data_IF_503741158263
#
_entry.id   IF_503741158263
#
_cell.length_a   1.000
_cell.length_b   1.000
_cell.length_c   1.000
_cell.angle_alpha   90.00
_cell.angle_beta   90.00
_cell.angle_gamma   90.00
#
_symmetry.space_group_name_H-M   'P 1'
#
loop_
_entity.id
_entity.type
_entity.pdbx_description
1 polymer ?
#
# COMPACT_ATOMS: atom_id res chain seq x y z
N UNK A 1 -6.38 -8.53 -6.55
CA UNK A 1 -6.09 -7.30 -6.12
C UNK A 1 -7.43 -7.10 -5.25
N UNK A 2 -7.29 -6.44 -4.08
CA UNK A 2 -8.91 -5.95 -3.31
C UNK A 2 -8.54 -4.60 -4.06
N UNK A 3 -10.03 -4.07 -4.59
CA UNK A 3 -10.47 -3.07 -5.16
C UNK A 3 -10.34 -1.81 -3.90
N UNK A 4 -9.66 -0.55 -4.28
CA UNK A 4 -9.84 0.34 -3.03
C UNK A 4 -10.52 1.56 -3.22
N UNK A 5 -11.05 1.56 -4.87
CA UNK A 5 -12.25 2.47 -5.77
C UNK A 5 -13.19 1.25 -5.80
N UNK A 6 -14.93 2.23 -5.88
CA UNK A 6 -15.89 1.99 -6.18
C UNK A 6 -16.20 1.66 -7.91
N UNK A 7 -16.25 0.59 -8.76
CA UNK A 7 -16.11 0.85 -10.21
C UNK A 7 -17.61 1.79 -10.52
N UNK A 8 -18.28 2.09 -9.95
CA UNK A 8 -19.47 2.38 -10.22
C UNK A 8 -19.19 4.39 -10.25
N UNK A 9 -18.99 4.79 -9.53
CA UNK A 9 -18.63 6.20 -8.86
C UNK A 9 -17.16 6.49 -8.17
N UNK A 10 -16.28 5.67 -8.53
CA UNK A 10 -14.74 5.87 -8.48
C UNK A 10 -14.45 6.38 -6.81
N UNK A 11 -15.47 6.57 -5.83
CA UNK A 11 -15.25 7.28 -4.44
C UNK A 11 -14.32 5.84 -3.96
N UNK A 12 -13.93 5.92 -2.96
CA UNK A 12 -12.96 5.07 -2.27
C UNK A 12 -14.34 4.16 -1.18
N UNK A 13 -13.62 2.64 -1.22
CA UNK A 13 -14.68 1.81 -0.55
C UNK A 13 -14.01 1.92 0.59
N UNK A 14 -14.98 1.22 1.51
CA UNK A 14 -15.12 0.50 3.18
C UNK A 14 -15.06 -0.29 3.59
N UNK A 15 -14.22 -0.87 4.44
CA UNK A 15 -14.03 -2.46 5.14
C UNK A 15 -15.37 -2.60 5.48
N UNK A 16 -16.35 -3.47 4.82
CA UNK A 16 -17.45 -3.85 5.53
C UNK A 16 -18.01 -5.09 6.65
N UNK A 17 -17.29 -6.29 6.46
CA UNK A 17 -16.72 -7.13 7.19
C UNK A 17 -15.23 -7.54 7.54
N UNK A 18 -14.99 -8.24 8.28
CA UNK A 18 -13.53 -9.14 8.70
C UNK A 18 -14.07 -10.60 8.81
N UNK A 19 -13.73 -11.57 8.67
CA UNK A 19 -13.98 -13.21 9.20
C UNK A 19 -12.88 -14.05 9.62
N UNK A 20 -13.21 -14.09 11.09
CA UNK A 20 -11.80 -14.70 11.16
C UNK A 20 -12.15 -16.47 10.58
N UNK A 21 -11.21 -17.27 10.14
CA UNK A 21 -11.11 -18.37 9.90
C UNK A 21 -11.11 -19.77 10.80
N UNK A 22 -10.60 -19.40 11.61
CA UNK A 22 -10.28 -20.50 13.06
C UNK A 22 -11.70 -20.83 13.56
N UNK A 23 -12.56 -19.80 13.86
CA UNK A 23 -13.66 -19.58 14.73
C UNK A 23 -14.47 -19.37 14.03
N UNK A 24 -14.51 -18.67 13.17
CA UNK A 24 -15.94 -17.93 12.28
C UNK A 24 -16.58 -17.13 12.63
N UNK A 25 -15.79 -16.78 13.78
CA UNK A 25 -16.39 -14.73 13.96
C UNK A 25 -16.30 -14.13 12.65
N UNK A 26 -17.48 -13.47 12.61
CA UNK A 26 -17.33 -12.28 11.55
C UNK A 26 -17.62 -10.98 12.32
N UNK A 27 -16.66 -9.82 12.18
CA UNK A 27 -16.95 -8.74 12.81
C UNK A 27 -17.67 -7.69 11.39
N UNK A 28 -19.19 -7.23 11.48
CA UNK A 28 -19.42 -6.46 11.32
C UNK A 28 -18.75 -4.33 11.34
N UNK A 29 -19.10 -3.63 10.58
CA UNK A 29 -18.62 -2.23 10.84
C UNK A 29 -18.91 -1.59 9.22
N UNK A 30 -18.34 -0.49 9.55
CA UNK A 30 -17.75 0.64 8.40
C UNK A 30 -16.63 1.25 8.49
N UNK A 31 -15.45 0.14 8.09
CA UNK A 31 -13.82 0.90 8.58
C UNK A 31 -13.22 1.65 6.98
N UNK A 32 -12.34 2.47 7.26
CA UNK A 32 -11.52 2.89 6.11
C UNK A 32 -10.68 1.89 6.24
N UNK A 33 -10.25 1.80 4.55
CA UNK A 33 -9.23 0.65 4.30
C UNK A 33 -7.91 1.24 4.76
N UNK A 34 -6.74 0.39 5.36
CA UNK A 34 -5.65 0.46 5.59
C UNK A 34 -4.74 1.18 5.02
N UNK A 35 -4.13 1.70 5.40
CA UNK A 35 -3.42 3.13 4.34
C UNK A 35 -2.96 2.40 3.55
N UNK A 36 -1.96 1.31 3.84
CA UNK A 36 -0.96 0.71 2.85
C UNK A 36 -2.01 -0.36 1.51
N UNK A 37 -3.17 -0.70 2.19
CA UNK A 37 -3.88 -1.05 1.21
C UNK A 37 -4.78 -0.64 0.33
N UNK A 38 -4.75 1.18 0.28
CA UNK A 38 -5.47 2.11 -0.33
C UNK A 38 -3.78 2.30 -2.11
N UNK A 39 -3.29 2.06 -1.31
CA UNK A 39 -2.22 2.41 -2.72
C UNK A 39 -1.96 0.74 -3.69
N UNK A 40 -1.10 1.26 -4.90
CA UNK A 40 -1.25 0.57 -5.91
C UNK A 40 -0.01 -0.77 -5.69
N UNK A 41 -0.76 -1.94 -6.19
CA UNK A 41 0.13 -2.77 -5.94
C UNK A 41 1.87 -2.96 -6.63
N UNK A 42 2.10 -1.67 -7.14
CA UNK A 42 3.15 -1.68 -7.55
C UNK A 42 3.90 -0.88 -6.29
N UNK A 43 3.25 0.01 -5.40
CA UNK A 43 4.19 0.70 -4.40
C UNK A 43 3.79 -0.10 -3.18
N UNK A 44 2.95 -0.89 -3.16
CA UNK A 44 2.88 -2.21 -2.12
C UNK A 44 4.12 -2.93 -2.07
N UNK A 45 4.62 -3.47 -3.41
CA UNK A 45 5.63 -4.17 -3.63
C UNK A 45 7.15 -3.45 -3.30
N UNK A 46 6.87 -1.95 -3.97
CA UNK A 46 8.01 -1.37 -3.48
C UNK A 46 8.51 -0.90 -1.84
N UNK A 47 7.12 -1.06 -1.51
CA UNK A 47 7.40 -0.94 -0.22
C UNK A 47 8.10 -2.14 0.57
N UNK A 48 7.12 -2.86 0.76
CA UNK A 48 7.81 -4.85 0.89
C UNK A 48 9.38 -4.48 0.88
N UNK A 49 9.61 -4.64 -0.74
CA UNK A 49 11.36 -4.64 -0.99
C UNK A 49 12.26 -3.39 -0.48
N UNK A 50 11.40 -2.26 -0.01
CA UNK A 50 12.20 -1.27 0.93
C UNK A 50 12.35 -1.69 2.17
N UNK A 51 10.99 -2.38 2.91
CA UNK A 51 11.58 -2.95 4.23
C UNK A 51 12.34 -4.17 4.18
N UNK A 52 12.52 -4.81 3.34
CA UNK A 52 13.10 -5.99 3.20
C UNK A 52 15.02 -5.57 2.84
N UNK A 53 15.21 -4.51 2.12
CA UNK A 53 16.39 -4.15 2.07
C UNK A 53 17.32 -3.15 3.14
N UNK A 54 16.08 -3.39 4.76
CA UNK A 54 16.36 -2.35 5.77
C UNK A 54 16.45 -0.87 5.31
N UNK A 55 15.98 -0.65 4.27
CA UNK A 55 15.23 0.96 3.70
C UNK A 55 16.67 1.18 3.11
N UNK A 56 17.79 0.51 2.52
CA UNK A 56 18.78 0.90 1.96
C UNK A 56 18.13 0.96 -0.02
N UNK A 57 18.12 2.44 -0.01
CA UNK A 57 17.83 2.80 -1.42
C UNK A 57 19.40 2.40 -2.52
N UNK A 58 20.43 2.09 -1.99
CA UNK A 58 21.46 1.69 -2.74
C UNK A 58 21.02 0.07 -3.16
N UNK A 59 20.68 -1.02 -2.62
CA UNK A 59 20.11 -2.14 -2.41
C UNK A 59 18.93 -2.17 -3.47
N UNK A 60 18.14 -1.21 -3.00
CA UNK A 60 17.32 -0.89 -3.72
C UNK A 60 17.57 -0.85 -5.58
N UNK A 61 18.33 0.07 -5.61
CA UNK A 61 18.58 0.62 -7.12
C UNK A 61 19.32 -0.26 -7.86
N UNK A 62 19.68 -1.66 -7.07
CA UNK A 62 20.46 -2.77 -7.73
C UNK A 62 19.24 -3.63 -8.05
N UNK A 63 18.68 -4.01 -7.30
CA UNK A 63 17.75 -4.90 -7.16
C UNK A 63 16.75 -4.69 -8.27
N UNK A 64 16.27 -3.31 -8.58
CA UNK A 64 15.11 -3.14 -9.52
C UNK A 64 15.73 -2.55 -10.74
N UNK A 65 17.08 -2.46 -10.80
CA UNK A 65 17.99 -2.10 -12.29
C UNK A 65 17.59 -0.53 -12.77
N UNK A 66 17.03 -0.07 -11.59
CA UNK A 66 17.44 1.76 -11.52
C UNK A 66 18.31 2.31 -11.28
N UNK A 67 18.21 4.00 -11.65
CA UNK A 67 19.60 4.15 -11.20
C UNK A 67 19.06 5.05 -9.45
N UNK A 68 20.30 4.91 -8.66
CA UNK A 68 19.77 5.62 -7.46
C UNK A 68 18.84 6.99 -7.45
N UNK A 69 18.91 7.96 -8.11
CA UNK A 69 17.97 8.89 -8.34
C UNK A 69 16.53 8.41 -8.85
N UNK A 70 16.50 7.40 -9.69
CA UNK A 70 15.21 6.89 -9.78
C UNK A 70 14.42 6.62 -8.66
N UNK A 71 14.88 5.59 -8.16
CA UNK A 71 14.89 4.90 -7.08
C UNK A 71 14.17 5.72 -5.95
N UNK A 72 15.55 6.99 -5.68
CA UNK A 72 14.92 8.50 -4.17
C UNK A 72 13.67 8.54 -5.10
N UNK A 73 13.43 9.49 -6.09
CA UNK A 73 12.27 9.60 -6.28
C UNK A 73 11.00 8.86 -6.38
N UNK A 74 10.64 7.69 -6.68
CA UNK A 74 9.71 6.61 -6.21
C UNK A 74 9.44 6.50 -4.95
N UNK A 75 10.43 6.72 -3.71
CA UNK A 75 10.42 6.49 -2.53
C UNK A 75 9.93 8.26 -2.33
N UNK A 76 9.92 8.86 -2.38
CA UNK A 76 9.52 10.47 -2.46
C UNK A 76 7.83 10.60 -2.33
N UNK A 77 7.65 10.17 -3.67
CA UNK A 77 6.85 10.04 -4.67
C UNK A 77 5.56 9.14 -3.47
N UNK A 78 5.88 8.02 -2.38
CA UNK A 78 5.39 7.16 -2.06
C UNK A 78 5.19 7.85 -0.19
N UNK A 79 6.03 8.37 -0.03
CA UNK A 79 5.76 9.57 1.30
C UNK A 79 5.30 10.41 1.18
N UNK A 80 5.23 11.18 0.06
CA UNK A 80 3.95 12.19 -0.01
C UNK A 80 2.78 11.28 -0.08
N UNK A 81 2.34 10.06 -1.05
CA UNK A 81 0.82 9.55 -1.20
C UNK A 81 0.67 8.94 0.33
N UNK A 82 1.40 8.98 1.23
CA UNK A 82 1.24 8.32 2.90
C UNK A 82 0.52 9.30 3.39
N UNK A 83 1.48 10.45 3.35
CA UNK A 83 0.81 11.88 4.13
C UNK A 83 -0.15 12.33 3.39
N UNK A 84 -0.63 12.00 2.02
CA UNK A 84 -2.25 12.30 1.80
C UNK A 84 -3.57 11.61 2.51
N UNK A 85 -2.91 10.45 2.30
CA UNK A 85 -3.86 9.30 3.14
C UNK A 85 -4.10 9.42 4.39
N UNK A 86 -3.15 9.76 5.62
CA UNK A 86 -3.12 9.75 6.48
C UNK A 86 -3.71 11.49 7.60
N UNK A 87 -4.20 11.94 6.63
CA UNK A 87 -4.99 13.60 6.45
C UNK A 87 -6.61 13.07 6.72
#
# INVERSE_FOLDING_TARGET
MLPCNCPACQNQLKVKSLKCENCGTEVHGLYDLPVLAQMSVEEQDFILKFVKSSGSLKDMAKQLGLSYPTVRNLLDDIIKKLNSYEK
#
